data_IF_614164079678
#
_entry.id   IF_614164079678
#
_cell.length_a   1.000
_cell.length_b   1.000
_cell.length_c   1.000
_cell.angle_alpha   90.00
_cell.angle_beta   90.00
_cell.angle_gamma   90.00
#
_symmetry.space_group_name_H-M   'P 1'
#
loop_
_entity.id
_entity.type
_entity.pdbx_description
1 polymer ?
#
# COMPACT_ATOMS: atom_id res chain seq x y z
N UNK A 1 -14.24 15.76 -2.01
CA UNK A 1 -13.58 15.33 -1.66
C UNK A 1 -12.11 16.62 -1.82
N UNK A 2 -12.22 17.37 -3.05
CA UNK A 2 -11.27 17.90 -3.76
C UNK A 2 -10.96 19.05 -2.37
N UNK A 3 -11.98 19.66 -1.30
CA UNK A 3 -12.07 21.03 -1.05
C UNK A 3 -10.89 20.38 0.54
N UNK A 4 -10.89 19.52 0.88
CA UNK A 4 -10.01 18.40 2.11
C UNK A 4 -8.42 18.67 1.80
N UNK A 5 -8.70 18.53 0.47
CA UNK A 5 -7.12 18.22 -0.34
C UNK A 5 -5.98 19.79 -0.09
N UNK A 6 -6.71 20.78 -0.69
CA UNK A 6 -5.92 22.27 -0.39
C UNK A 6 -6.34 23.13 0.93
N UNK A 7 -7.39 23.11 1.76
CA UNK A 7 -7.17 22.94 2.89
C UNK A 7 -6.25 22.40 4.16
N UNK A 8 -5.43 21.40 3.41
CA UNK A 8 -4.43 20.57 4.36
C UNK A 8 -3.04 20.98 3.63
N UNK A 9 -2.92 21.56 2.14
CA UNK A 9 -1.29 22.34 1.93
C UNK A 9 -1.55 23.19 1.81
N UNK A 10 -2.40 24.09 2.28
CA UNK A 10 -2.48 25.41 3.18
C UNK A 10 -1.91 25.37 4.31
N UNK A 11 -2.11 25.01 5.09
CA UNK A 11 -1.89 24.58 6.76
C UNK A 11 -0.41 24.28 6.85
N UNK A 12 -0.29 23.26 5.57
CA UNK A 12 1.88 23.27 5.78
C UNK A 12 2.23 23.85 5.13
N UNK A 13 2.02 25.07 4.07
CA UNK A 13 2.63 25.72 4.06
C UNK A 13 2.72 26.86 4.82
N UNK A 14 1.68 27.25 5.18
CA UNK A 14 1.37 27.94 6.55
C UNK A 14 2.59 27.63 7.51
N UNK A 15 2.62 26.51 8.44
CA UNK A 15 3.84 25.95 9.35
C UNK A 15 5.75 25.88 8.23
N UNK A 16 5.26 26.01 7.47
CA UNK A 16 7.11 26.04 7.15
C UNK A 16 7.16 27.09 6.88
N UNK A 17 6.53 28.27 6.64
CA UNK A 17 6.84 29.53 6.25
C UNK A 17 7.24 30.08 7.69
N UNK A 18 6.33 29.52 9.00
CA UNK A 18 6.67 29.89 10.49
C UNK A 18 7.78 29.26 10.89
N UNK A 19 8.16 28.20 10.52
CA UNK A 19 9.32 27.81 10.76
C UNK A 19 10.84 27.95 10.42
N UNK A 20 10.94 29.08 8.91
CA UNK A 20 11.81 29.45 8.12
C UNK A 20 11.53 31.06 8.90
N UNK A 21 10.54 31.51 9.19
CA UNK A 21 10.89 33.08 9.95
C UNK A 21 10.91 32.78 11.41
N UNK A 22 10.71 31.52 12.22
CA UNK A 22 11.36 31.31 13.15
C UNK A 22 13.19 31.45 13.03
N UNK A 23 13.49 30.94 12.34
CA UNK A 23 15.06 30.65 11.87
C UNK A 23 15.87 31.83 11.93
N UNK A 24 15.26 32.68 10.68
CA UNK A 24 15.36 33.70 10.19
C UNK A 24 15.17 34.74 11.22
N UNK A 25 14.56 34.99 12.27
CA UNK A 25 14.14 36.02 13.63
C UNK A 25 15.01 35.68 14.41
N UNK A 26 15.23 34.16 14.89
CA UNK A 26 16.47 34.66 15.82
C UNK A 26 17.79 34.57 15.55
N UNK A 27 18.08 34.90 14.04
CA UNK A 27 19.59 35.62 13.72
C UNK A 27 19.64 36.87 13.24
N UNK A 28 18.56 38.18 13.94
CA UNK A 28 18.18 39.43 14.34
C UNK A 28 17.81 40.40 14.99
N UNK A 29 18.12 39.03 16.40
CA UNK A 29 17.96 40.29 17.82
C UNK A 29 18.80 39.86 18.32
N UNK A 30 19.93 40.76 18.94
CA UNK A 30 20.69 40.24 19.93
C UNK A 30 20.45 39.48 21.46
N UNK A 31 20.32 38.45 21.26
CA UNK A 31 20.09 37.31 22.19
C UNK A 31 21.67 36.82 22.49
N UNK A 32 21.38 36.05 24.53
CA UNK A 32 23.10 36.01 24.59
C UNK A 32 22.85 34.64 23.74
N UNK A 33 24.15 33.80 23.63
CA UNK A 33 24.32 33.02 22.33
C UNK A 33 23.41 31.10 23.62
N UNK A 34 23.20 31.45 24.88
CA UNK A 34 22.32 30.59 25.83
C UNK A 34 21.26 30.86 25.10
N UNK A 35 20.41 31.72 24.61
CA UNK A 35 18.87 31.94 24.00
C UNK A 35 18.91 31.39 22.45
N UNK A 36 19.73 31.76 21.98
CA UNK A 36 20.75 31.01 20.78
C UNK A 36 20.62 29.55 20.54
N UNK A 37 21.19 29.31 21.20
CA UNK A 37 21.28 28.02 21.87
C UNK A 37 19.94 26.95 22.23
N UNK A 38 18.96 27.94 22.91
CA UNK A 38 17.81 26.97 23.41
C UNK A 38 16.74 27.28 21.96
N UNK A 39 16.71 28.08 21.62
CA UNK A 39 15.56 27.88 20.28
C UNK A 39 16.00 27.36 19.15
N UNK A 40 17.42 26.88 19.14
CA UNK A 40 17.99 25.99 18.00
C UNK A 40 17.50 24.24 18.28
N UNK A 41 17.89 24.46 19.88
CA UNK A 41 17.50 22.79 20.14
C UNK A 41 15.86 23.08 20.71
N UNK A 42 15.15 23.81 20.77
CA UNK A 42 13.54 23.55 20.56
C UNK A 42 13.15 23.36 19.10
N UNK A 43 14.05 23.96 18.44
CA UNK A 43 13.74 23.86 16.58
C UNK A 43 14.29 22.35 16.28
N UNK A 44 14.73 22.09 16.77
CA UNK A 44 15.94 20.57 16.65
C UNK A 44 14.76 19.65 17.46
N UNK A 45 14.41 19.56 18.40
CA UNK A 45 13.50 18.66 18.63
C UNK A 45 11.82 18.69 17.93
N UNK A 46 11.25 20.36 17.88
CA UNK A 46 10.40 20.07 16.97
C UNK A 46 10.44 19.76 15.65
N UNK A 47 11.55 19.65 14.59
CA UNK A 47 11.53 18.87 13.81
C UNK A 47 11.68 17.23 13.52
N UNK A 48 12.93 16.73 14.68
CA UNK A 48 12.51 15.39 15.10
C UNK A 48 11.24 15.11 15.33
N UNK A 49 10.55 15.40 16.21
CA UNK A 49 9.23 15.30 16.64
C UNK A 49 8.08 15.52 15.60
N UNK A 50 7.65 16.18 14.94
CA UNK A 50 7.08 16.13 13.20
C UNK A 50 7.95 15.13 12.41
N UNK A 51 8.83 14.94 11.94
CA UNK A 51 9.22 13.25 11.53
C UNK A 51 8.79 12.49 11.78
N UNK A 52 8.72 12.19 13.18
CA UNK A 52 8.09 10.87 14.09
C UNK A 52 6.54 11.26 13.69
N UNK A 53 5.89 11.75 13.52
CA UNK A 53 4.62 12.05 13.61
C UNK A 53 4.10 11.95 12.41
N UNK A 54 4.81 12.25 11.11
CA UNK A 54 4.72 12.42 9.62
C UNK A 54 4.79 11.33 9.29
N UNK A 55 6.35 10.24 9.59
CA UNK A 55 6.10 8.73 9.39
C UNK A 55 4.99 7.92 10.23
N UNK A 56 4.42 7.95 11.41
CA UNK A 56 3.23 7.27 12.01
C UNK A 56 2.64 7.71 11.31
N UNK A 57 1.63 8.80 10.87
CA UNK A 57 1.13 9.15 9.96
C UNK A 57 0.71 8.07 8.69
N UNK A 58 1.67 8.31 8.12
CA UNK A 58 2.04 7.91 6.70
C UNK A 58 2.14 6.05 6.73
N UNK A 59 2.43 5.80 7.71
CA UNK A 59 2.84 4.31 7.78
C UNK A 59 1.50 3.74 8.87
N UNK A 60 0.32 4.27 9.39
CA UNK A 60 -0.87 4.34 9.18
C UNK A 60 -1.53 4.44 8.03
N UNK A 61 -1.90 5.46 7.07
CA UNK A 61 -2.14 5.77 6.01
C UNK A 61 -1.88 4.48 4.89
N UNK A 62 -0.76 3.63 4.92
CA UNK A 62 -0.37 2.75 4.22
C UNK A 62 -0.59 1.39 4.84
N UNK A 63 -0.66 1.52 6.00
CA UNK A 63 -1.53 0.31 6.67
C UNK A 63 -2.94 -0.05 6.55
N UNK A 64 -3.17 1.09 6.63
CA UNK A 64 -5.02 1.09 6.17
C UNK A 64 -5.45 0.87 4.87
N UNK A 65 -4.79 1.45 3.82
CA UNK A 65 -4.08 0.84 2.37
C UNK A 65 -4.24 -0.48 2.14
N UNK A 66 -3.66 -1.03 2.53
CA UNK A 66 -2.65 -2.36 2.46
C UNK A 66 -4.18 -3.19 3.22
N UNK A 67 -4.45 -3.07 4.18
CA UNK A 67 -5.59 -3.96 4.60
C UNK A 67 -7.23 -3.64 3.59
N UNK A 68 -7.50 -2.67 3.65
CA UNK A 68 -8.61 -2.43 3.02
C UNK A 68 -8.57 -2.93 1.92
N UNK A 69 -7.46 -2.80 0.79
CA UNK A 69 -7.02 -3.58 -0.61
C UNK A 69 -7.28 -5.16 -0.39
N UNK A 70 -6.79 -5.80 0.74
CA UNK A 70 -7.04 -7.22 0.90
C UNK A 70 -7.84 -7.17 1.04
N UNK A 71 -9.03 -7.01 2.05
CA UNK A 71 -10.43 -7.62 2.26
C UNK A 71 -10.72 -7.45 0.67
N UNK A 72 -11.15 -5.87 0.45
CA UNK A 72 -11.61 -6.21 -1.14
C UNK A 72 -11.42 -6.92 -2.17
N UNK A 73 -9.82 -7.77 -2.35
CA UNK A 73 -9.19 -8.95 -3.00
C UNK A 73 -10.09 -10.31 -2.27
N UNK A 74 -10.29 -10.24 -0.95
CA UNK A 74 -10.43 -11.90 -0.40
C UNK A 74 -12.26 -11.86 -0.44
N UNK A 75 -13.30 -10.68 -0.83
CA UNK A 75 -14.38 -10.29 -0.92
C UNK A 75 -14.84 -10.90 -2.42
N UNK A 76 -14.17 -10.80 -3.28
CA UNK A 76 -13.95 -11.21 -4.40
C UNK A 76 -13.45 -12.52 -5.10
N UNK A 77 -12.24 -12.82 -4.29
CA UNK A 77 -12.13 -14.50 -4.19
C UNK A 77 -13.34 -15.33 -4.09
N UNK A 78 -13.86 -14.89 -2.70
CA UNK A 78 -15.16 -15.31 -2.37
C UNK A 78 -16.49 -15.28 -2.83
N UNK A 79 -16.53 -14.03 -3.85
CA UNK A 79 -17.68 -14.33 -4.35
C UNK A 79 -17.68 -15.33 -5.52
N UNK A 80 -16.94 -15.15 -5.96
CA UNK A 80 -16.64 -15.68 -7.85
C UNK A 80 -16.38 -17.70 -6.97
N UNK A 81 -15.84 -17.86 -5.88
CA UNK A 81 -15.65 -19.45 -5.99
C UNK A 81 -17.02 -19.82 -5.26
N UNK A 82 -17.70 -19.13 -4.59
CA UNK A 82 -19.31 -18.94 -4.49
C UNK A 82 -19.82 -19.25 -6.05
N UNK A 83 -19.81 -18.47 -6.94
CA UNK A 83 -20.80 -18.59 -8.09
C UNK A 83 -20.24 -19.69 -8.74
N UNK A 84 -19.00 -20.01 -9.11
CA UNK A 84 -18.70 -20.95 -9.84
C UNK A 84 -18.83 -22.63 -9.17
N UNK A 85 -18.67 -22.86 -7.85
CA UNK A 85 -19.01 -23.98 -6.75
C UNK A 85 -20.19 -24.10 -7.42
N UNK A 86 -21.32 -23.22 -7.35
CA UNK A 86 -22.97 -23.11 -7.75
C UNK A 86 -22.96 -24.12 -9.07
N UNK A 87 -22.42 -23.10 -9.85
CA UNK A 87 -22.65 -23.77 -11.49
C UNK A 87 -21.94 -25.27 -11.39
N UNK A 88 -21.02 -25.34 -10.90
CA UNK A 88 -20.26 -26.82 -11.34
C UNK A 88 -21.57 -27.63 -10.28
N UNK A 89 -22.10 -27.43 -9.12
CA UNK A 89 -23.22 -28.85 -8.05
C UNK A 89 -24.01 -28.96 -9.46
N UNK A 90 -24.72 -27.75 -9.83
CA UNK A 90 -25.92 -28.02 -10.88
C UNK A 90 -25.56 -28.77 -12.42
N UNK A 91 -24.28 -28.62 -12.61
CA UNK A 91 -24.22 -29.65 -13.99
C UNK A 91 -23.22 -30.54 -13.16
N UNK A 92 -23.04 -31.14 -11.64
CA UNK A 92 -22.83 -32.34 -11.24
C UNK A 92 -24.47 -33.06 -11.28
N UNK A 93 -25.70 -32.37 -10.59
CA UNK A 93 -26.82 -33.15 -10.13
C UNK A 93 -26.95 -33.46 -11.77
N UNK A 94 -27.36 -32.71 -13.03
CA UNK A 94 -27.53 -33.01 -14.38
C UNK A 94 -27.05 -34.42 -15.10
N UNK A 95 -25.34 -34.42 -14.43
CA UNK A 95 -24.60 -35.57 -14.91
C UNK A 95 -25.12 -36.79 -14.13
N UNK A 96 -25.39 -36.47 -12.93
CA UNK A 96 -25.72 -37.71 -11.80
C UNK A 96 -27.07 -38.47 -12.36
N UNK A 97 -28.15 -38.00 -12.60
CA UNK A 97 -29.19 -38.29 -13.33
C UNK A 97 -29.27 -39.14 -14.55
N UNK A 98 -27.86 -39.29 -15.46
CA UNK A 98 -27.73 -40.22 -16.32
C UNK A 98 -27.19 -41.42 -15.93
N UNK A 99 -27.21 -42.37 -16.72
CA UNK A 99 -26.78 -43.92 -16.49
C UNK A 99 -25.15 -43.98 -16.03
N UNK A 100 -25.26 -44.43 -15.11
CA UNK A 100 -23.43 -44.84 -14.15
C UNK A 100 -22.29 -45.13 -15.09
N UNK A 101 -22.80 -45.84 -16.10
CA UNK A 101 -21.53 -45.29 -17.16
C UNK A 101 -21.64 -44.01 -17.77
N UNK A 102 -22.08 -43.66 -18.50
CA UNK A 102 -22.32 -42.29 -19.12
C UNK A 102 -21.95 -41.18 -18.20
N UNK A 103 -22.12 -41.26 -16.69
CA UNK A 103 -21.97 -40.63 -15.59
C UNK A 103 -20.75 -40.19 -15.54
N UNK A 104 -19.96 -41.63 -15.25
CA UNK A 104 -18.06 -41.93 -14.82
C UNK A 104 -17.68 -40.63 -15.15
N UNK A 105 -17.20 -41.18 -17.06
CA UNK A 105 -16.35 -39.90 -18.08
C UNK A 105 -16.87 -38.61 -18.00
N UNK A 106 -17.85 -38.01 -17.51
CA UNK A 106 -18.65 -36.90 -17.45
C UNK A 106 -18.28 -36.04 -16.26
N UNK A 107 -17.54 -36.68 -14.98
CA UNK A 107 -17.79 -36.56 -13.55
C UNK A 107 -16.30 -36.18 -13.55
N UNK A 108 -15.55 -36.91 -14.22
CA UNK A 108 -14.42 -36.92 -14.23
C UNK A 108 -13.62 -35.82 -15.22
N UNK A 109 -14.03 -35.26 -16.17
CA UNK A 109 -14.31 -33.87 -16.84
C UNK A 109 -14.62 -32.67 -16.28
N UNK A 110 -15.36 -33.33 -15.27
CA UNK A 110 -16.17 -31.86 -14.01
C UNK A 110 -15.00 -31.42 -13.59
N UNK A 111 -14.43 -33.06 -12.98
CA UNK A 111 -13.30 -32.68 -11.60
C UNK A 111 -12.08 -32.01 -12.69
N UNK A 112 -12.05 -32.14 -13.67
CA UNK A 112 -10.59 -31.23 -14.79
C UNK A 112 -11.32 -29.99 -14.84
N UNK A 113 -12.26 -29.56 -15.11
CA UNK A 113 -12.78 -28.62 -14.83
C UNK A 113 -12.37 -27.81 -13.65
N UNK A 114 -13.39 -28.05 -12.56
CA UNK A 114 -12.81 -27.86 -11.47
C UNK A 114 -11.24 -27.65 -10.90
N UNK A 115 -10.10 -28.39 -11.16
CA UNK A 115 -8.96 -28.32 -11.03
C UNK A 115 -8.37 -27.14 -11.88
N UNK A 116 -8.50 -27.20 -13.46
CA UNK A 116 -8.10 -26.07 -14.14
C UNK A 116 -9.06 -24.63 -13.58
N UNK A 117 -9.87 -24.38 -13.15
CA UNK A 117 -10.60 -23.16 -12.34
C UNK A 117 -9.91 -22.90 -11.18
N UNK A 118 -9.70 -23.56 -10.32
CA UNK A 118 -8.50 -23.71 -8.66
C UNK A 118 -7.31 -22.72 -9.43
N UNK A 119 -6.62 -23.50 -10.21
CA UNK A 119 -5.13 -23.51 -10.53
C UNK A 119 -5.28 -22.15 -11.27
N UNK A 120 -5.84 -21.40 -12.07
CA UNK A 120 -6.27 -20.36 -12.61
C UNK A 120 -6.54 -19.62 -11.99
N UNK A 121 -7.36 -19.51 -10.79
CA UNK A 121 -7.45 -18.43 -9.83
C UNK A 121 -6.46 -18.57 -8.85
N UNK A 122 -5.46 -19.54 -8.31
CA UNK A 122 -4.30 -19.12 -7.42
C UNK A 122 -3.41 -18.59 -8.29
N UNK A 123 -2.88 -18.59 -10.14
CA UNK A 123 -2.58 -17.73 -10.62
C UNK A 123 -2.64 -16.19 -10.92
N UNK A 124 -4.08 -16.28 -10.82
CA UNK A 124 -4.17 -14.77 -11.01
C UNK A 124 -3.83 -13.85 -8.98
N UNK A 125 -4.35 -14.56 -8.00
CA UNK A 125 -4.05 -14.36 -6.58
C UNK A 125 -2.42 -14.09 -6.84
N UNK A 126 -1.78 -15.08 -7.08
CA UNK A 126 -0.11 -14.95 -7.10
C UNK A 126 0.35 -13.84 -7.14
N UNK A 127 -0.20 -13.54 -8.23
CA UNK A 127 -0.08 -12.37 -9.46
C UNK A 127 -0.22 -10.90 -8.21
N UNK A 128 -1.34 -11.19 -8.08
CA UNK A 128 -1.41 -10.20 -7.31
C UNK A 128 -1.00 -9.90 -6.23
N UNK A 129 -0.77 -10.86 -5.32
CA UNK A 129 0.20 -10.60 -4.26
C UNK A 129 1.77 -10.37 -4.38
N UNK A 130 2.27 -10.50 -5.22
CA UNK A 130 3.41 -10.60 -5.42
C UNK A 130 3.69 -9.12 -6.02
N UNK A 131 2.58 -8.12 -7.11
CA UNK A 131 2.60 -6.45 -6.73
C UNK A 131 2.15 -6.23 -5.74
N UNK A 132 1.50 -6.29 -4.72
CA UNK A 132 1.22 -5.78 -3.45
C UNK A 132 2.66 -5.77 -2.29
N UNK A 133 3.20 -6.78 -2.63
CA UNK A 133 4.29 -7.10 -1.97
C UNK A 133 5.84 -6.16 -2.39
N UNK A 134 5.14 -6.29 -3.97
CA UNK A 134 6.84 -4.78 -4.21
C UNK A 134 5.78 -3.87 -3.85
N UNK A 135 4.82 -3.32 -4.22
CA UNK A 135 4.39 -1.82 -3.80
C UNK A 135 4.68 -1.45 -2.47
N UNK A 136 4.46 -2.25 -1.07
CA UNK A 136 4.52 -2.54 0.04
C UNK A 136 5.77 -2.22 0.14
N UNK A 137 6.94 -2.60 -0.34
CA UNK A 137 8.15 -3.01 -0.19
C UNK A 137 8.90 -1.52 -0.59
N UNK A 138 8.48 -1.13 -1.58
CA UNK A 138 8.87 0.54 -1.79
C UNK A 138 8.45 1.56 -1.04
N UNK A 139 7.24 0.99 -0.16
CA UNK A 139 6.82 2.61 0.54
C UNK A 139 7.37 1.87 2.05
N UNK A 140 7.57 0.71 2.88
CA UNK A 140 8.54 0.55 3.34
C UNK A 140 10.05 1.31 3.73
N UNK A 141 10.91 0.98 2.78
CA UNK A 141 11.90 1.52 2.47
C UNK A 141 12.18 2.48 2.72
N UNK A 142 11.09 3.78 1.87
CA UNK A 142 10.83 5.12 2.06
C UNK A 142 10.76 5.32 3.35
N UNK A 143 9.89 4.70 4.00
CA UNK A 143 9.79 4.93 5.50
C UNK A 143 11.05 4.62 6.80
N UNK A 144 11.69 3.79 6.04
CA UNK A 144 12.92 3.63 6.98
C UNK A 144 13.95 4.75 6.66
N UNK A 145 14.46 4.93 5.61
CA UNK A 145 15.04 6.11 5.52
C UNK A 145 14.45 7.16 6.50
N UNK A 146 13.04 7.92 6.49
CA UNK A 146 12.75 8.89 7.43
C UNK A 146 12.94 8.40 8.67
N UNK A 147 13.02 7.60 9.10
CA UNK A 147 13.39 6.93 10.75
C UNK A 147 14.74 7.05 10.76
N UNK A 148 15.55 6.52 9.97
CA UNK A 148 16.98 6.76 9.47
C UNK A 148 16.94 8.34 9.86
N UNK A 149 16.41 9.02 9.08
CA UNK A 149 16.94 10.31 9.65
C UNK A 149 16.62 11.05 11.09
N UNK A 150 15.60 10.47 11.49
CA UNK A 150 15.37 10.90 12.72
C UNK A 150 16.35 10.34 13.62
N UNK A 151 17.10 9.02 13.44
CA UNK A 151 18.38 8.58 14.10
C UNK A 151 20.03 9.25 14.07
N UNK A 152 19.56 9.78 13.11
CA UNK A 152 21.07 10.85 12.32
C UNK A 152 20.48 11.95 13.31
N UNK A 153 19.60 12.71 12.99
CA UNK A 153 19.25 13.64 14.01
C UNK A 153 19.84 13.84 15.51
N UNK A 154 19.56 12.93 16.43
CA UNK A 154 19.40 12.73 17.54
C UNK A 154 21.38 12.34 17.37
N UNK A 155 21.56 11.84 16.76
CA UNK A 155 23.52 11.69 17.22
C UNK A 155 24.24 13.24 16.55
N UNK A 156 23.60 13.99 15.78
CA UNK A 156 24.03 15.18 15.58
C UNK A 156 23.66 16.06 16.40
N UNK A 157 22.87 15.90 17.58
CA UNK A 157 22.53 16.86 18.17
C UNK A 157 23.75 16.51 19.44
N UNK A 158 24.04 15.14 19.91
CA UNK A 158 24.78 14.78 20.68
C UNK A 158 26.62 15.03 20.15
N UNK A 159 26.85 15.04 19.14
CA UNK A 159 27.99 15.49 18.10
C UNK A 159 28.08 17.09 18.04
N UNK A 160 27.40 17.62 17.86
CA UNK A 160 27.27 19.54 18.51
C UNK A 160 27.72 19.54 19.68
N UNK A 161 27.04 19.06 20.78
CA UNK A 161 27.18 19.77 22.23
C UNK A 161 28.39 19.10 22.30
N UNK A 162 29.38 18.35 21.39
CA UNK A 162 31.00 18.21 22.01
C UNK A 162 32.25 18.60 21.06
N UNK A 163 31.47 19.90 20.48
CA UNK A 163 31.83 20.70 19.70
C UNK A 163 31.83 22.24 20.78
N UNK A 164 33.02 22.96 20.55
CA UNK A 164 33.34 24.34 21.23
C UNK A 164 32.49 25.22 20.84
N UNK A 165 31.76 25.04 19.40
CA UNK A 165 31.16 25.75 18.83
C UNK A 165 29.61 25.55 18.44
N UNK A 166 28.97 24.84 19.57
CA UNK A 166 27.80 24.83 19.24
C UNK A 166 26.27 25.06 18.50
N UNK A 167 26.80 26.71 19.05
CA UNK A 167 25.35 27.68 18.52
C UNK A 167 25.40 27.36 16.47
N UNK A 168 26.70 27.36 15.91
CA UNK A 168 27.29 27.04 14.70
C UNK A 168 26.94 26.02 14.23
N UNK A 169 27.04 24.47 15.03
CA UNK A 169 27.20 23.23 14.65
C UNK A 169 25.31 22.84 14.77
N UNK A 170 24.55 23.33 15.54
CA UNK A 170 23.12 23.17 15.83
C UNK A 170 22.40 23.90 14.37
N UNK A 171 23.25 25.31 14.33
CA UNK A 171 22.52 26.00 13.20
C UNK A 171 22.35 24.96 12.10
N UNK A 172 23.73 24.87 11.57
CA UNK A 172 23.95 24.38 10.33
C UNK A 172 23.02 23.15 10.34
N UNK A 173 23.44 22.16 10.83
CA UNK A 173 22.63 20.68 11.05
C UNK A 173 20.71 21.10 10.96
N UNK A 174 20.65 21.83 12.40
CA UNK A 174 19.24 22.05 11.55
C UNK A 174 18.77 22.33 10.01
N UNK A 175 19.63 23.27 9.53
CA UNK A 175 19.24 23.82 8.74
C UNK A 175 18.97 22.18 7.40
N UNK A 176 19.85 21.24 7.80
CA UNK A 176 19.91 20.11 6.54
C UNK A 176 18.70 19.65 6.84
N UNK A 177 18.96 19.29 8.30
CA UNK A 177 18.01 18.03 8.18
C UNK A 177 16.26 18.29 8.37
N UNK A 178 15.86 20.12 8.33
CA UNK A 178 15.15 20.36 7.65
C UNK A 178 14.80 19.96 6.02
N UNK A 179 15.87 20.24 5.12
CA UNK A 179 16.18 20.05 3.91
C UNK A 179 15.50 18.61 3.48
N UNK A 180 16.35 17.87 4.23
CA UNK A 180 16.11 16.04 3.85
C UNK A 180 15.20 16.01 4.27
N UNK A 181 14.11 16.43 5.37
CA UNK A 181 12.87 16.20 5.89
C UNK A 181 12.09 16.41 4.61
N UNK A 182 11.71 17.62 4.47
CA UNK A 182 11.51 18.10 3.19
C UNK A 182 11.22 17.44 1.93
N UNK A 183 12.46 16.71 1.56
CA UNK A 183 12.85 15.64 0.68
C UNK A 183 12.21 14.32 0.85
N UNK A 184 12.73 14.05 1.69
CA UNK A 184 11.85 12.56 2.29
C UNK A 184 10.83 12.67 2.32
N UNK A 185 9.88 13.43 2.76
CA UNK A 185 8.49 13.91 2.89
C UNK A 185 7.77 13.74 1.84
N UNK A 186 8.24 14.30 0.56
CA UNK A 186 7.84 14.57 -1.19
C UNK A 186 8.31 12.94 -1.72
N UNK A 187 9.22 12.30 -1.64
CA UNK A 187 9.53 11.12 -1.99
C UNK A 187 8.42 10.53 -1.94
N UNK A 188 8.08 10.52 0.02
CA UNK A 188 7.02 9.21 0.26
C UNK A 188 5.87 9.77 0.08
N UNK A 189 5.62 10.99 -0.35
CA UNK A 189 3.92 10.93 -0.74
C UNK A 189 3.54 10.55 -1.97
N UNK A 190 4.83 10.84 -3.18
CA UNK A 190 4.55 10.13 -4.50
C UNK A 190 5.42 8.95 -4.42
N UNK A 191 5.85 8.20 -3.56
CA UNK A 191 5.70 6.72 -3.96
C UNK A 191 4.43 6.11 -3.11
N UNK A 192 3.87 6.49 -2.24
CA UNK A 192 2.46 6.33 -1.48
C UNK A 192 1.51 6.52 -2.29
N UNK A 193 1.45 7.89 -3.65
CA UNK A 193 0.27 7.91 -5.01
C UNK A 193 0.91 6.69 -5.73
N UNK A 194 1.85 6.52 -6.40
CA UNK A 194 2.03 5.64 -7.17
C UNK A 194 1.88 3.75 -6.38
N UNK A 195 2.46 3.66 -5.19
CA UNK A 195 1.53 2.61 -4.44
C UNK A 195 0.07 2.55 -4.78
N UNK A 196 -0.54 3.23 -4.13
CA UNK A 196 -2.13 3.57 -4.69
C UNK A 196 -2.63 3.48 -5.88
N UNK A 197 -1.90 3.93 -6.77
CA UNK A 197 -2.50 3.50 -8.24
C UNK A 197 -1.98 1.88 -8.68
N UNK A 198 -0.70 1.49 -8.42
CA UNK A 198 -0.56 0.29 -8.54
C UNK A 198 -1.29 -0.72 -8.57
N UNK A 199 -1.45 -0.24 -6.88
CA UNK A 199 -2.53 -1.19 -6.33
C UNK A 199 -3.92 -1.43 -6.75
N UNK A 200 -4.75 -0.42 -7.01
CA UNK A 200 -5.62 -0.10 -8.19
C UNK A 200 -5.79 -0.99 -9.20
N UNK A 201 -4.58 -0.58 -10.09
CA UNK A 201 -4.59 -1.52 -11.60
C UNK A 201 -4.63 -3.08 -11.40
N UNK A 202 -3.64 -3.12 -10.53
CA UNK A 202 -3.42 -4.50 -9.72
C UNK A 202 -5.04 -5.49 -9.38
N UNK A 203 -5.87 -4.47 -8.87
CA UNK A 203 -7.17 -5.11 -8.47
C UNK A 203 -7.92 -5.36 -9.57
N UNK A 204 -7.43 -4.40 -10.58
CA UNK A 204 -8.38 -4.15 -11.95
C UNK A 204 -8.23 -5.82 -12.73
N UNK A 205 -6.74 -6.06 -12.87
CA UNK A 205 -6.05 -6.73 -13.73
C UNK A 205 -6.90 -8.15 -12.87
N UNK A 206 -6.86 -7.99 -11.52
CA UNK A 206 -6.83 -9.49 -10.91
C UNK A 206 -8.45 -9.55 -11.47
N UNK A 207 -9.26 -8.64 -10.80
CA UNK A 207 -10.88 -8.82 -11.74
C UNK A 207 -10.71 -9.42 -12.77
N UNK A 208 -10.00 -8.31 -13.62
CA UNK A 208 -10.25 -9.44 -15.05
C UNK A 208 -9.68 -10.57 -15.00
N UNK A 209 -8.60 -10.85 -14.69
CA UNK A 209 -7.72 -12.43 -14.53
C UNK A 209 -8.91 -14.04 -13.89
N UNK A 210 -9.66 -13.27 -12.87
CA UNK A 210 -11.03 -14.16 -12.35
C UNK A 210 -12.07 -14.00 -13.37
N UNK A 211 -12.37 -12.93 -13.96
CA UNK A 211 -13.69 -13.30 -14.64
C UNK A 211 -13.14 -13.74 -15.76
N UNK A 212 -12.22 -14.27 -16.40
CA UNK A 212 -11.70 -14.97 -17.51
C UNK A 212 -11.58 -16.36 -17.51
N UNK A 213 -11.29 -16.83 -15.93
CA UNK A 213 -10.78 -18.04 -15.19
C UNK A 213 -12.46 -18.55 -15.14
N UNK A 214 -13.55 -18.03 -14.86
CA UNK A 214 -15.10 -17.93 -14.47
C UNK A 214 -15.39 -18.58 -15.81
N UNK A 215 -14.83 -17.71 -16.76
CA UNK A 215 -15.79 -17.49 -18.23
C UNK A 215 -15.26 -18.68 -18.61
N UNK A 216 -13.93 -19.25 -18.80
CA UNK A 216 -13.50 -20.45 -19.19
C UNK A 216 -14.12 -21.42 -18.76
N UNK A 217 -14.45 -22.11 -17.41
CA UNK A 217 -15.14 -22.57 -16.38
C UNK A 217 -16.30 -23.02 -16.86
N UNK A 218 -17.20 -21.54 -17.15
CA UNK A 218 -18.74 -21.71 -17.90
C UNK A 218 -18.81 -22.13 -18.51
N UNK A 219 -17.65 -22.21 -19.55
CA UNK A 219 -17.59 -22.72 -21.37
C UNK A 219 -17.67 -24.11 -21.14
N UNK A 220 -16.66 -24.52 -20.50
CA UNK A 220 -16.15 -26.25 -19.89
C UNK A 220 -17.92 -26.75 -19.47
N UNK A 221 -18.24 -26.56 -18.51
CA UNK A 221 -19.83 -26.32 -17.80
C UNK A 221 -20.48 -27.02 -19.28
N UNK A 222 -21.38 -25.65 -19.69
CA UNK A 222 -21.84 -25.81 -20.85
C UNK A 222 -21.62 -26.67 -21.65
N UNK A 223 -20.47 -26.83 -22.05
CA UNK A 223 -20.04 -28.19 -23.02
C UNK A 223 -20.35 -29.43 -22.55
N UNK A 224 -20.23 -29.60 -21.21
CA UNK A 224 -20.46 -31.28 -20.06
C UNK A 224 -21.99 -30.81 -20.31
N UNK A 225 -22.64 -29.96 -19.74
CA UNK A 225 -24.19 -30.31 -19.64
C UNK A 225 -24.71 -30.59 -21.57
N UNK A 226 -24.28 -30.18 -22.45
CA UNK A 226 -24.85 -30.00 -23.89
C UNK A 226 -24.72 -31.46 -23.75
N UNK A 227 -23.27 -31.83 -24.16
CA UNK A 227 -22.82 -33.52 -24.33
C UNK A 227 -23.62 -34.54 -23.49
N UNK A 228 -24.12 -34.06 -22.73
CA UNK A 228 -24.99 -34.41 -21.66
C UNK A 228 -26.29 -34.97 -21.46
N UNK A 229 -27.06 -34.12 -22.02
CA UNK A 229 -28.35 -33.71 -22.88
C UNK A 229 -28.20 -34.87 -24.16
N UNK A 230 -27.42 -34.74 -24.83
CA UNK A 230 -27.50 -35.19 -26.35
C UNK A 230 -26.71 -36.73 -26.32
N UNK A 231 -26.44 -36.94 -24.86
CA UNK A 231 -26.74 -38.65 -24.97
C UNK A 231 -28.32 -38.98 -23.84
N UNK A 232 -28.93 -38.26 -23.90
CA UNK A 232 -30.44 -39.07 -23.05
C UNK A 232 -31.53 -38.92 -23.74
N UNK A 233 -30.75 -38.22 -25.23
CA UNK A 233 -31.98 -38.37 -26.19
C UNK A 233 -31.82 -39.71 -27.46
#
# INVERSE_FOLDING_TARGET
>A
MRNAIESRSIKFYVLARDTRAKVNACSKRSKSDKDLAKSFAETFAYVVRQTKMDVDRKMKELKDLFAKTGEELLELVRSNEKFVNGEMQKVEEAVRKTTEVRAAGKIDRLRDVKGAYDEGIKICNEKAASALRAAKTACDQRIQEADALRGTMRQVLKECLRTNDFVKCIASETRQAVKQRKQISNELKETMKSAEASVAEQLQEVVKCHANAQAEAFRKLQKILKDTKDSVK
#
